data_IF_436165814670
#
_entry.id   IF_436165814670
#
_cell.length_a   1.000
_cell.length_b   1.000
_cell.length_c   1.000
_cell.angle_alpha   90.00
_cell.angle_beta   90.00
_cell.angle_gamma   90.00
#
_symmetry.space_group_name_H-M   'P 1'
#
loop_
_entity.id
_entity.type
_entity.pdbx_description
1 polymer ?
#
# COMPACT_ATOMS: atom_id res chain seq x y z
N UNK A 1 1.83 -13.73 -12.94
CA UNK A 1 1.07 -13.56 -11.59
C UNK A 1 1.61 -14.66 -10.54
N UNK A 2 1.70 -14.22 -9.59
CA UNK A 2 1.93 -15.33 -8.39
C UNK A 2 1.06 -16.36 -8.18
N UNK A 3 1.55 -17.60 -8.79
CA UNK A 3 0.83 -19.21 -8.54
C UNK A 3 -0.21 -18.91 -7.16
N UNK A 4 -1.32 -19.34 -7.36
CA UNK A 4 -2.09 -19.31 -6.29
C UNK A 4 -2.35 -18.15 -5.20
N UNK A 5 -2.15 -16.23 -5.76
CA UNK A 5 -2.65 -15.43 -5.39
C UNK A 5 -4.33 -15.24 -5.67
N UNK A 6 -4.71 -14.58 -4.30
CA UNK A 6 -6.02 -14.73 -4.72
C UNK A 6 -5.99 -12.80 -3.47
N UNK A 7 -6.78 -12.12 -3.70
CA UNK A 7 -6.74 -10.85 -3.22
C UNK A 7 -7.79 -11.09 -2.13
N UNK A 8 -7.63 -10.56 -0.57
CA UNK A 8 -7.65 -11.29 0.60
C UNK A 8 -9.04 -10.47 1.32
N UNK A 9 -9.28 -9.67 0.33
CA UNK A 9 -10.77 -8.99 0.55
C UNK A 9 -11.91 -9.10 -0.87
N UNK A 10 -11.46 -9.26 -1.84
CA UNK A 10 -12.46 -9.63 -2.49
C UNK A 10 -11.98 -10.70 -3.28
N UNK A 11 -11.83 -11.78 -2.79
CA UNK A 11 -11.47 -13.01 -3.30
C UNK A 11 -10.74 -13.31 -5.27
N UNK A 12 -10.80 -12.69 -5.39
CA UNK A 12 -10.30 -12.46 -7.26
C UNK A 12 -8.70 -12.30 -7.58
N UNK A 13 -8.17 -12.63 -8.70
CA UNK A 13 -7.00 -12.41 -9.22
C UNK A 13 -6.70 -10.92 -9.07
N UNK A 14 -5.42 -10.22 -9.80
CA UNK A 14 -5.15 -8.99 -10.04
C UNK A 14 -6.48 -8.86 -11.31
N UNK A 15 -6.67 -7.32 -11.00
CA UNK A 15 -6.96 -6.33 -12.01
C UNK A 15 -6.58 -5.87 -13.41
N UNK A 16 -6.43 -5.36 -13.99
CA UNK A 16 -6.23 -4.57 -14.87
C UNK A 16 -5.73 -3.33 -14.21
N UNK A 17 -6.36 -2.39 -13.61
CA UNK A 17 -6.02 -1.46 -12.87
C UNK A 17 -4.58 -1.52 -11.77
N UNK A 18 -4.72 -2.71 -11.17
CA UNK A 18 -3.71 -3.08 -10.19
C UNK A 18 -2.34 -3.19 -11.34
N UNK A 19 -2.43 -3.98 -12.28
CA UNK A 19 -1.44 -4.12 -12.97
C UNK A 19 -0.77 -3.11 -13.57
N UNK A 20 -1.60 -2.22 -13.75
CA UNK A 20 -1.02 -1.01 -14.55
C UNK A 20 -0.47 0.48 -13.29
N UNK A 21 -1.41 0.07 -11.89
CA UNK A 21 -0.22 0.57 -11.23
C UNK A 21 1.00 0.25 -10.19
N UNK A 22 1.07 -1.13 -10.57
CA UNK A 22 2.09 -2.14 -10.49
C UNK A 22 3.35 -1.46 -11.38
N UNK A 23 2.78 -1.52 -12.89
CA UNK A 23 3.49 -0.99 -13.69
C UNK A 23 4.56 -0.12 -13.76
N UNK A 24 3.76 1.42 -13.22
CA UNK A 24 4.21 2.61 -12.94
C UNK A 24 5.09 2.35 -12.22
N UNK A 25 5.21 2.01 -10.76
CA UNK A 25 6.07 1.79 -9.79
C UNK A 25 7.02 1.13 -10.00
N UNK A 26 6.69 -0.12 -11.18
CA UNK A 26 7.97 -0.98 -11.61
C UNK A 26 8.95 0.39 -12.21
N UNK A 27 8.29 0.76 -13.45
CA UNK A 27 9.06 1.29 -14.00
C UNK A 27 9.60 2.91 -13.51
N UNK A 28 9.57 3.30 -12.26
CA UNK A 28 9.72 4.35 -11.46
C UNK A 28 11.66 3.76 -11.33
N UNK A 29 10.92 2.12 -10.29
CA UNK A 29 12.21 2.13 -9.70
C UNK A 29 13.21 1.79 -11.06
N UNK A 30 13.05 1.35 -12.38
CA UNK A 30 14.00 1.39 -13.37
C UNK A 30 14.63 2.57 -13.84
N UNK A 31 13.79 3.79 -13.45
CA UNK A 31 14.58 4.84 -13.46
C UNK A 31 15.50 5.53 -12.76
N UNK A 32 14.90 5.36 -11.74
CA UNK A 32 15.75 5.44 -10.37
C UNK A 32 17.53 4.80 -10.88
N UNK A 33 17.24 3.42 -10.88
CA UNK A 33 18.42 2.64 -11.00
C UNK A 33 19.07 3.36 -12.31
N UNK A 34 18.60 3.36 -13.46
CA UNK A 34 19.52 3.86 -15.03
C UNK A 34 19.77 5.66 -14.88
N UNK A 35 19.19 6.12 -13.66
CA UNK A 35 19.75 6.87 -14.00
C UNK A 35 20.37 7.56 -12.19
N UNK A 36 20.77 6.10 -11.81
CA UNK A 36 21.03 6.36 -10.48
C UNK A 36 21.25 7.58 -9.07
N UNK A 37 19.23 7.57 -9.38
CA UNK A 37 18.86 8.62 -8.59
C UNK A 37 19.30 8.27 -7.23
N UNK A 38 19.87 9.16 -6.38
CA UNK A 38 20.24 8.83 -4.85
C UNK A 38 18.66 8.51 -4.21
N UNK A 39 17.54 9.66 -4.36
CA UNK A 39 16.69 8.77 -3.47
C UNK A 39 15.70 9.86 -4.45
N UNK A 40 14.56 9.38 -4.03
CA UNK A 40 13.01 10.00 -4.97
C UNK A 40 12.30 9.98 -3.99
N UNK A 41 11.13 10.64 -4.39
CA UNK A 41 9.75 11.05 -3.56
C UNK A 41 8.72 10.08 -4.67
N UNK A 42 7.85 8.86 -4.16
CA UNK A 42 6.88 8.43 -5.33
C UNK A 42 5.46 8.88 -4.98
N UNK A 43 4.55 9.61 -5.03
CA UNK A 43 3.42 9.92 -5.00
C UNK A 43 2.26 9.09 -5.96
N UNK A 44 1.87 8.67 -5.84
CA UNK A 44 -0.26 8.14 -6.12
C UNK A 44 -0.33 10.02 -6.50
N UNK A 45 -1.32 9.98 -7.93
CA UNK A 45 -1.77 11.42 -8.03
C UNK A 45 -3.02 12.00 -7.57
N UNK A 46 -3.73 11.05 -6.70
CA UNK A 46 -5.08 11.05 -5.96
C UNK A 46 -5.01 11.60 -4.23
N UNK A 47 -3.49 12.02 -4.40
CA UNK A 47 -3.51 12.61 -2.75
C UNK A 47 -3.45 13.86 -2.54
N UNK A 48 -4.10 14.08 -0.92
CA UNK A 48 -3.57 15.22 -0.46
C UNK A 48 -2.59 15.29 0.92
N UNK A 49 -2.11 16.64 0.75
CA UNK A 49 -0.88 17.07 1.73
C UNK A 49 -1.28 17.18 3.32
N UNK A 50 -0.43 17.10 4.01
CA UNK A 50 -0.85 17.63 5.27
C UNK A 50 -0.27 19.29 5.62
N UNK A 51 -0.59 20.56 5.99
CA UNK A 51 -0.18 21.21 6.53
C UNK A 51 1.72 21.05 6.06
N UNK A 52 2.36 21.79 5.97
CA UNK A 52 3.90 21.90 6.29
C UNK A 52 4.52 20.82 5.54
N UNK A 53 3.59 19.42 4.75
CA UNK A 53 4.23 18.42 4.28
C UNK A 53 6.06 18.80 3.69
N UNK A 54 6.43 19.43 3.20
CA UNK A 54 7.51 19.19 2.50
C UNK A 54 8.58 20.26 3.74
N UNK A 55 8.25 20.73 5.00
CA UNK A 55 9.32 21.37 5.83
C UNK A 55 9.66 20.25 6.89
N UNK A 56 8.01 19.28 6.97
CA UNK A 56 8.38 18.06 7.75
C UNK A 56 8.93 17.49 7.48
N UNK A 57 8.88 16.92 5.79
CA UNK A 57 9.72 15.72 5.46
C UNK A 57 10.99 15.93 5.57
N UNK A 58 11.43 17.11 4.94
CA UNK A 58 12.75 17.65 4.74
C UNK A 58 13.64 17.39 6.35
N UNK A 59 12.99 17.98 7.82
CA UNK A 59 13.18 17.66 8.79
C UNK A 59 13.36 16.05 9.46
N UNK A 60 12.76 15.16 8.65
CA UNK A 60 12.22 13.66 8.92
C UNK A 60 13.75 13.09 8.01
N UNK A 61 14.03 13.46 7.09
CA UNK A 61 14.87 12.97 6.22
C UNK A 61 16.59 13.48 6.50
N UNK A 62 16.49 14.57 7.37
CA UNK A 62 17.56 15.22 7.67
C UNK A 62 18.20 14.72 8.99
N UNK A 63 16.83 14.06 9.95
CA UNK A 63 17.40 13.10 11.13
C UNK A 63 17.61 12.09 10.49
N UNK A 64 17.01 11.02 10.04
CA UNK A 64 17.92 10.27 9.09
C UNK A 64 19.09 10.22 8.77
N UNK A 65 19.53 11.64 7.95
CA UNK A 65 20.94 11.20 7.44
C UNK A 65 22.34 11.40 8.83
N UNK A 66 21.35 12.19 9.74
CA UNK A 66 22.12 12.64 10.95
C UNK A 66 22.89 11.38 11.97
N UNK A 67 21.50 10.73 12.24
CA UNK A 67 21.68 9.28 12.34
C UNK A 67 22.28 8.42 11.95
N UNK A 68 22.61 8.49 10.41
CA UNK A 68 23.11 7.65 9.29
C UNK A 68 22.15 6.40 9.06
N UNK A 69 20.44 6.56 9.03
CA UNK A 69 20.00 5.01 9.02
C UNK A 69 20.30 4.50 8.21
N UNK A 70 20.70 3.24 7.90
CA UNK A 70 20.23 2.66 6.59
C UNK A 70 18.69 1.98 6.53
N UNK A 71 18.61 2.63 4.96
CA UNK A 71 16.90 2.45 4.73
C UNK A 71 16.64 2.31 3.54
N UNK A 72 15.69 1.90 3.18
CA UNK A 72 15.63 1.82 1.80
C UNK A 72 14.24 2.33 1.12
N UNK A 73 13.07 2.26 2.01
CA UNK A 73 11.86 2.68 1.47
C UNK A 73 11.47 3.40 3.07
N UNK A 74 10.80 4.73 2.65
CA UNK A 74 10.35 5.18 3.91
C UNK A 74 8.20 5.70 3.27
N UNK A 75 7.52 4.87 4.14
CA UNK A 75 6.25 5.31 3.66
C UNK A 75 5.67 6.62 4.24
N UNK A 76 5.81 7.47 3.36
CA UNK A 76 5.07 8.80 3.89
C UNK A 76 3.36 9.11 3.51
N UNK A 77 2.66 8.15 2.75
CA UNK A 77 1.28 7.94 3.01
C UNK A 77 0.93 6.40 2.56
N UNK A 78 0.48 5.75 3.84
CA UNK A 78 -0.57 4.21 3.44
C UNK A 78 -1.43 4.09 4.90
N UNK A 79 -2.34 3.09 4.55
CA UNK A 79 -2.78 2.69 5.13
C UNK A 79 -2.30 1.24 6.27
N UNK A 80 -2.51 1.61 7.70
CA UNK A 80 -2.16 0.93 8.22
C UNK A 80 -3.24 -0.35 8.54
N UNK A 81 -2.89 -1.74 8.55
CA UNK A 81 -3.85 -2.92 8.63
C UNK A 81 -3.75 -3.37 9.91
N UNK A 82 -2.52 -3.31 10.70
CA UNK A 82 -2.17 -3.90 12.17
C UNK A 82 -2.39 -2.97 13.18
N UNK A 83 -4.18 -2.50 13.31
CA UNK A 83 -4.05 -1.16 13.80
C UNK A 83 -4.09 -1.73 15.55
N UNK A 84 -4.69 -2.50 16.00
CA UNK A 84 -4.28 -3.11 17.03
C UNK A 84 -3.08 -3.54 17.73
N UNK A 85 -2.24 -3.64 16.80
CA UNK A 85 -0.55 -3.94 17.50
C UNK A 85 0.10 -2.26 17.38
N UNK A 86 0.75 -1.56 17.96
CA UNK A 86 1.49 -0.42 18.22
C UNK A 86 3.04 -0.65 17.35
N UNK A 87 3.05 0.26 16.37
CA UNK A 87 4.99 0.43 15.86
C UNK A 87 5.27 0.99 16.34
N UNK A 88 6.59 0.20 16.06
CA UNK A 88 7.79 0.71 16.88
C UNK A 88 8.75 2.13 16.60
N UNK A 89 8.86 3.12 17.44
CA UNK A 89 9.91 4.18 17.03
C UNK A 89 10.91 3.86 16.91
N UNK A 90 11.68 4.23 15.59
CA UNK A 90 13.14 4.68 14.99
C UNK A 90 14.08 4.91 16.37
N UNK A 91 14.66 4.09 17.15
CA UNK A 91 15.60 4.66 18.46
C UNK A 91 16.57 6.47 17.43
N UNK A 92 16.22 7.10 17.77
CA UNK A 92 17.06 8.28 17.48
C UNK A 92 16.51 9.12 16.27
N UNK A 93 15.42 9.18 15.50
CA UNK A 93 14.97 9.50 14.63
C UNK A 93 13.38 9.81 14.79
N UNK A 94 13.13 10.85 15.04
CA UNK A 94 12.07 11.68 15.90
C UNK A 94 10.96 10.94 14.41
N UNK A 95 9.61 11.17 14.67
CA UNK A 95 8.46 10.52 13.76
C UNK A 95 8.67 9.89 12.94
N UNK A 96 9.46 8.95 13.17
CA UNK A 96 9.72 8.07 12.61
C UNK A 96 9.50 6.23 13.18
N UNK A 97 8.88 5.20 12.30
CA UNK A 97 8.33 3.72 13.35
C UNK A 97 8.79 2.78 12.11
N UNK A 98 9.24 1.59 12.43
CA UNK A 98 8.85 0.49 11.77
C UNK A 98 7.70 -0.21 11.82
N UNK A 99 7.15 0.05 10.35
CA UNK A 99 5.97 0.03 9.58
C UNK A 99 5.26 -1.97 10.22
N UNK A 100 4.09 -1.87 10.21
CA UNK A 100 3.50 -3.34 10.17
C UNK A 100 3.25 -3.75 8.69
N UNK A 101 2.26 -4.26 8.14
CA UNK A 101 0.94 -4.40 7.14
C UNK A 101 0.42 -3.73 6.60
N UNK A 102 0.73 -3.48 5.54
CA UNK A 102 0.30 -1.74 4.77
C UNK A 102 -0.12 -1.80 3.76
N UNK A 103 -1.49 -1.38 3.25
CA UNK A 103 -2.19 -1.13 2.26
C UNK A 103 -2.03 0.57 1.89
N UNK A 104 -2.67 0.47 0.32
CA UNK A 104 -2.64 1.75 0.01
C UNK A 104 -1.27 2.50 0.04
N UNK A 105 -0.79 2.77 -1.29
CA UNK A 105 0.80 2.93 -1.72
C UNK A 105 1.09 4.55 -1.81
N UNK A 106 -0.26 5.07 -1.14
CA UNK A 106 -0.38 6.70 -1.31
C UNK A 106 0.93 7.61 -2.00
N UNK A 107 1.82 7.20 -1.16
CA UNK A 107 3.65 7.76 -0.91
C UNK A 107 4.44 7.60 -0.01
N UNK A 108 5.52 7.34 -0.96
CA UNK A 108 7.25 6.84 -0.01
C UNK A 108 8.13 7.38 -0.88
N UNK A 109 9.64 7.32 -0.31
CA UNK A 109 10.68 7.73 -0.22
C UNK A 109 11.62 6.54 -0.77
N UNK A 110 12.28 6.79 -1.55
CA UNK A 110 12.91 5.16 -2.12
C UNK A 110 14.13 5.76 -2.38
N UNK A 111 15.44 4.75 -1.95
CA UNK A 111 16.48 4.91 -1.90
C UNK A 111 17.11 4.25 -3.20
N UNK A 112 18.18 4.45 -4.02
CA UNK A 112 18.79 3.85 -5.09
C UNK A 112 19.01 2.35 -5.25
N UNK A 113 19.30 2.15 -3.43
CA UNK A 113 19.54 1.29 -3.06
C UNK A 113 18.40 -0.02 -3.03
N UNK A 114 16.98 0.85 -2.39
CA UNK A 114 15.83 0.25 -2.29
C UNK A 114 15.12 -0.22 -3.78
N UNK A 115 15.47 0.87 -4.83
CA UNK A 115 15.11 0.18 -6.24
C UNK A 115 15.88 -0.88 -6.94
N UNK A 116 16.78 -1.00 -6.68
CA UNK A 116 18.21 -1.97 -7.06
C UNK A 116 17.33 -3.58 -6.39
N UNK A 117 16.53 -3.38 -4.80
CA UNK A 117 16.56 -4.20 -4.24
C UNK A 117 14.97 -5.13 -4.95
N UNK A 118 14.20 -3.97 -5.42
CA UNK A 118 13.30 -4.30 -5.78
C UNK A 118 12.97 -5.06 -6.58
N UNK A 119 13.49 -4.21 -7.88
CA UNK A 119 14.13 -4.73 -9.26
C UNK A 119 14.54 -6.29 -9.15
N UNK A 120 15.18 -6.65 -8.40
CA UNK A 120 16.14 -7.56 -8.06
C UNK A 120 15.54 -8.90 -7.88
N UNK A 121 14.00 -8.47 -6.93
CA UNK A 121 13.48 -9.57 -6.87
C UNK A 121 12.81 -10.29 -8.26
N UNK A 122 12.80 -9.57 -9.08
CA UNK A 122 12.04 -9.85 -10.21
C UNK A 122 10.48 -10.00 -10.12
N UNK A 123 9.95 -8.90 -9.89
CA UNK A 123 8.58 -9.29 -9.53
C UNK A 123 7.26 -9.19 -10.69
N UNK A 124 7.68 -9.05 -11.96
CA UNK A 124 7.02 -9.29 -13.50
C UNK A 124 6.83 -10.97 -13.33
N UNK A 125 7.86 -11.44 -13.14
CA UNK A 125 7.36 -13.22 -13.30
C UNK A 125 6.36 -13.50 -12.34
N UNK A 126 6.20 -12.81 -10.52
CA UNK A 126 5.61 -13.61 -9.76
C UNK A 126 4.49 -12.42 -9.27
N UNK A 127 3.83 -11.49 -10.24
CA UNK A 127 3.50 -10.06 -9.60
C UNK A 127 2.04 -10.46 -8.41
N UNK A 128 2.26 -9.06 -7.37
CA UNK A 128 1.29 -8.88 -6.31
C UNK A 128 1.39 -7.20 -6.72
N UNK A 129 -0.14 -7.08 -6.31
CA UNK A 129 -0.34 -5.86 -6.25
C UNK A 129 1.17 -5.01 -5.19
N UNK A 130 0.64 -3.61 -5.70
CA UNK A 130 2.40 -2.97 -5.26
C UNK A 130 2.11 -3.10 -3.58
N UNK A 131 1.27 -2.36 -3.09
CA UNK A 131 0.75 -2.91 -2.00
C UNK A 131 0.72 -3.97 -1.18
N UNK A 132 0.80 -5.24 -1.86
CA UNK A 132 0.86 -6.54 -1.41
C UNK A 132 2.80 -6.79 -1.26
N UNK A 133 3.22 -6.38 -2.44
CA UNK A 133 4.28 -6.53 -3.20
C UNK A 133 5.54 -6.10 -1.91
N UNK A 134 5.53 -4.71 -1.77
CA UNK A 134 6.11 -3.95 -0.84
C UNK A 134 6.06 -4.55 0.86
N UNK A 135 5.20 -4.96 1.38
CA UNK A 135 4.89 -6.05 2.46
C UNK A 135 6.14 -7.07 2.59
N UNK A 136 5.87 -7.96 1.69
CA UNK A 136 6.23 -9.01 1.10
C UNK A 136 8.12 -8.84 1.43
N UNK A 137 8.19 -8.01 0.92
CA UNK A 137 9.53 -7.66 0.69
C UNK A 137 10.61 -6.82 1.52
N UNK A 138 9.66 -6.62 2.94
CA UNK A 138 10.00 -6.00 4.17
C UNK A 138 9.56 -6.80 5.62
N UNK A 139 9.30 -8.18 4.86
CA UNK A 139 8.60 -9.24 5.93
C UNK A 139 7.53 -8.95 6.57
N UNK A 140 6.50 -8.41 6.24
CA UNK A 140 5.21 -7.75 6.96
C UNK A 140 4.06 -8.51 6.56
N UNK A 141 4.44 -8.94 5.45
CA UNK A 141 3.06 -9.92 5.04
C UNK A 141 2.31 -10.54 5.71
N UNK A 142 0.98 -10.97 5.87
CA UNK A 142 0.38 -11.70 6.60
C UNK A 142 0.06 -13.16 6.31
N UNK A 143 0.50 -13.07 4.76
CA UNK A 143 0.18 -14.92 4.16
C UNK A 143 1.56 -15.66 3.83
N UNK A 144 2.54 -16.14 4.87
CA UNK A 144 3.57 -16.69 4.69
C UNK A 144 3.75 -17.35 3.36
N UNK A 145 2.68 -18.03 2.68
CA UNK A 145 2.96 -18.70 1.37
C UNK A 145 3.25 -17.44 0.28
N UNK A 146 3.15 -16.44 0.36
CA UNK A 146 3.49 -15.48 -0.48
C UNK A 146 4.43 -14.79 0.10
N UNK A 147 5.28 -14.90 0.74
CA UNK A 147 6.35 -14.57 0.88
C UNK A 147 7.83 -15.61 0.62
N UNK A 148 7.12 -17.07 0.68
CA UNK A 148 7.92 -18.35 -0.11
C UNK A 148 8.34 -18.36 -1.31
N UNK A 149 7.70 -17.40 -2.37
CA UNK A 149 8.40 -17.00 -3.84
C UNK A 149 9.57 -15.89 -3.64
N UNK A 150 9.41 -15.22 -2.64
CA UNK A 150 10.66 -14.21 -3.01
C UNK A 150 12.00 -14.48 -1.85
N UNK A 151 12.51 -14.99 -2.23
CA UNK A 151 13.93 -15.32 -1.14
C UNK A 151 14.98 -13.84 -0.53
N UNK A 152 14.95 -13.38 -1.24
CA UNK A 152 15.99 -11.94 -1.04
C UNK A 152 14.57 -10.76 -0.48
N UNK A 153 13.98 -10.99 0.86
CA UNK A 153 13.41 -9.82 0.90
C UNK A 153 13.86 -9.07 2.25
N UNK A 154 15.06 -8.04 2.10
CA UNK A 154 16.02 -7.74 2.67
C UNK A 154 15.76 -6.17 2.68
N UNK A 155 14.03 -5.56 2.20
CA UNK A 155 13.99 -4.24 2.22
C UNK A 155 13.99 -3.68 3.59
N UNK A 156 14.72 -2.45 4.02
CA UNK A 156 14.71 -1.54 4.79
C UNK A 156 13.59 -0.75 5.13
N UNK A 157 12.44 -0.89 5.52
CA UNK A 157 10.74 -0.19 5.24
C UNK A 157 10.90 0.22 6.88
N UNK A 158 10.68 1.66 6.43
CA UNK A 158 9.88 2.84 7.77
C UNK A 158 9.17 3.31 7.22
N UNK A 159 8.14 3.87 8.59
CA UNK A 159 6.94 5.18 7.55
C UNK A 159 7.25 6.59 8.61
N UNK A 160 7.12 6.94 8.09
CA UNK A 160 6.54 8.57 8.87
C UNK A 160 5.52 8.59 9.82
N UNK A 161 5.65 8.95 10.92
CA UNK A 161 4.23 9.34 12.11
C UNK A 161 4.31 10.75 12.83
N UNK A 162 3.31 11.60 12.79
CA UNK A 162 2.08 10.74 11.80
C UNK A 162 2.55 11.07 10.72
N UNK A 163 1.37 10.25 9.58
CA UNK A 163 1.27 10.10 8.19
C UNK A 163 1.43 11.75 7.36
N UNK A 164 1.96 12.55 6.52
CA UNK A 164 2.08 13.04 5.90
C UNK A 164 1.36 13.32 4.64
N UNK A 165 0.89 12.34 3.94
CA UNK A 165 -0.46 11.79 3.04
C UNK A 165 -1.41 11.32 3.10
N UNK A 166 -2.66 11.59 2.60
CA UNK A 166 -3.95 11.22 3.12
C UNK A 166 -4.55 10.95 1.52
N UNK A 167 -5.57 9.96 1.59
CA UNK A 167 -6.12 9.81 0.31
C UNK A 167 -7.17 11.23 -0.05
N UNK A 168 -7.26 11.25 -1.30
CA UNK A 168 -8.55 12.68 -1.30
C UNK A 168 -9.58 12.33 -0.76
N UNK A 169 -9.91 10.87 -1.75
CA UNK A 169 -11.51 10.08 -1.44
C UNK A 169 -11.07 8.81 -0.60
N UNK A 170 -12.06 8.31 0.55
CA UNK A 170 -12.01 7.23 0.67
C UNK A 170 -13.14 6.11 0.16
N UNK A 171 -12.38 4.53 0.21
CA UNK A 171 -13.31 3.49 -0.23
C UNK A 171 -15.00 3.74 0.38
N UNK A 172 -15.88 3.85 -0.48
CA UNK A 172 -17.59 3.93 -0.08
C UNK A 172 -17.64 5.52 0.08
N UNK A 173 -17.24 6.30 -0.37
CA UNK A 173 -17.42 7.99 -0.36
C UNK A 173 -18.65 7.95 -1.65
N UNK A 174 -19.61 9.11 -1.29
CA UNK A 174 -20.57 9.39 -2.83
C UNK A 174 -19.40 9.91 -3.88
N UNK A 175 -19.60 9.55 -4.96
CA UNK A 175 -18.55 9.79 -5.99
C UNK A 175 -16.85 9.01 -6.32
N UNK A 176 -16.67 8.71 -5.05
CA UNK A 176 -15.68 7.58 -5.15
C UNK A 176 -15.59 6.54 -6.59
N UNK A 177 -14.65 7.12 -7.17
CA UNK A 177 -14.39 5.85 -8.43
C UNK A 177 -12.62 5.32 -8.40
N UNK A 178 -12.40 4.30 -7.81
CA UNK A 178 -10.99 3.62 -7.97
C UNK A 178 -10.92 2.75 -9.14
N UNK A 179 -9.71 3.76 -10.02
CA UNK A 179 -8.73 3.31 -11.24
C UNK A 179 -8.42 1.76 -11.00
N UNK A 180 -8.07 1.23 -10.08
CA UNK A 180 -7.63 0.11 -9.74
C UNK A 180 -8.38 -0.93 -9.37
N UNK A 181 -9.18 -0.68 -8.39
CA UNK A 181 -10.31 -1.39 -8.08
C UNK A 181 -11.53 -2.26 -8.36
N UNK A 182 -11.97 -1.14 -9.72
CA UNK A 182 -13.13 -0.85 -10.58
C UNK A 182 -12.97 -1.47 -12.07
N UNK A 183 -11.38 -1.58 -12.32
CA UNK A 183 -11.70 -2.17 -13.77
C UNK A 183 -11.50 -3.60 -13.30
N UNK A 184 -11.70 -4.27 -15.05
CA UNK A 184 -12.41 -5.45 -15.32
C UNK A 184 -10.85 -6.18 -14.70
N UNK A 185 -10.76 -7.58 -14.52
CA UNK A 185 -10.09 -8.93 -14.40
C UNK A 185 -9.61 -9.30 -15.15
N UNK A 186 -7.88 -8.91 -14.84
CA UNK A 186 -7.20 -9.94 -15.68
C UNK A 186 -7.62 -10.96 -16.87
N UNK A 187 -7.92 -11.36 -16.57
CA UNK A 187 -7.82 -12.73 -17.30
C UNK A 187 -9.71 -12.98 -18.32
N UNK A 188 -10.53 -11.85 -17.63
CA UNK A 188 -11.81 -11.91 -18.37
C UNK A 188 -11.84 -10.57 -18.42
N UNK A 189 -12.29 -10.19 -19.41
CA UNK A 189 -12.95 -8.59 -20.09
C UNK A 189 -14.27 -8.78 -20.12
N UNK A 190 -15.09 -9.71 -20.20
CA UNK A 190 -16.26 -9.61 -19.95
C UNK A 190 -16.59 -9.32 -18.44
N UNK A 191 -16.29 -9.43 -17.46
CA UNK A 191 -16.46 -9.76 -16.23
C UNK A 191 -16.13 -7.68 -15.50
N UNK A 192 -17.18 -7.19 -15.12
CA UNK A 192 -17.24 -5.63 -14.89
C UNK A 192 -16.79 -5.58 -13.11
N UNK A 193 -16.23 -4.89 -12.25
CA UNK A 193 -15.35 -5.13 -11.11
C UNK A 193 -16.54 -4.02 -10.23
N UNK A 194 -17.52 -3.15 -10.77
CA UNK A 194 -18.33 -2.52 -10.00
C UNK A 194 -19.17 -2.66 -8.63
N UNK A 195 -18.76 -3.55 -8.15
CA UNK A 195 -19.15 -4.36 -7.18
C UNK A 195 -19.57 -3.16 -5.70
N UNK A 196 -19.10 -2.20 -5.48
CA UNK A 196 -19.10 -1.03 -4.54
C UNK A 196 -20.72 -0.53 -4.76
N UNK A 197 -21.25 -0.95 -5.80
CA UNK A 197 -22.57 -0.08 -5.90
C UNK A 197 -24.02 -0.83 -5.21
N UNK A 198 -23.57 -2.14 -4.98
CA UNK A 198 -24.92 -2.93 -4.79
C UNK A 198 -25.72 -3.18 -3.13
N UNK A 199 -25.20 -1.75 -2.42
CA UNK A 199 -25.80 -1.85 -0.87
C UNK A 199 -27.51 -0.93 -1.39
N UNK A 200 -27.77 -0.50 -1.82
CA UNK A 200 -28.93 -0.06 -1.79
C UNK A 200 -30.31 -0.64 -2.55
N UNK A 201 -30.75 -1.99 -2.30
CA UNK A 201 -31.70 -2.60 -2.31
C UNK A 201 -32.58 -2.62 -0.62
N UNK A 202 -33.90 -1.79 -0.52
CA UNK A 202 -34.68 -1.79 0.48
C UNK A 202 -34.99 -2.72 1.44
N UNK A 203 -34.65 -2.25 2.67
CA UNK A 203 -35.42 -3.72 3.41
C UNK A 203 -37.13 -3.32 3.70
N UNK A 204 -37.29 -4.02 3.37
CA UNK A 204 -38.91 -4.26 3.99
C UNK A 204 -39.19 -5.44 4.32
N UNK A 205 -39.37 -5.74 5.63
CA UNK A 205 -40.39 -6.53 6.07
C UNK A 205 -39.38 -8.35 6.90
N UNK A 206 -39.85 -8.39 7.62
CA UNK A 206 -39.61 -9.93 8.59
C UNK A 206 -38.08 -10.06 9.21
N UNK A 207 -38.34 -10.04 10.47
CA UNK A 207 -38.35 -10.59 11.36
C UNK A 207 -37.06 -11.93 11.77
N UNK A 208 -35.85 -11.31 13.06
CA UNK A 208 -34.78 -12.14 13.57
C UNK A 208 -34.99 -13.59 13.37
N UNK A 209 -33.16 -13.73 13.37
CA UNK A 209 -32.65 -14.76 14.03
C UNK A 209 -31.32 -14.48 13.95
N UNK A 210 -30.56 -14.71 14.92
CA UNK A 210 -29.46 -14.55 15.22
C UNK A 210 -28.30 -15.84 14.51
N UNK A 211 -28.28 -15.79 13.80
CA UNK A 211 -26.64 -15.93 13.89
C UNK A 211 -26.09 -16.05 12.32
N UNK A 212 -25.01 -15.04 12.49
CA UNK A 212 -23.09 -15.41 11.47
C UNK A 212 -22.81 -14.18 11.32
N UNK A 213 -21.59 -13.71 11.67
CA UNK A 213 -20.60 -12.56 11.53
C UNK A 213 -20.17 -12.21 10.40
N UNK A 214 -20.96 -11.47 9.78
CA UNK A 214 -20.51 -10.19 9.24
C UNK A 214 -20.26 -8.82 9.54
N UNK A 215 -18.92 -8.83 10.13
CA UNK A 215 -18.46 -7.69 10.46
C UNK A 215 -18.21 -6.30 9.42
N UNK A 216 -19.67 -5.78 9.35
CA UNK A 216 -19.54 -4.43 8.67
C UNK A 216 -18.88 -3.59 9.61
N UNK A 217 -17.53 -3.47 9.58
CA UNK A 217 -16.94 -2.33 10.69
C UNK A 217 -17.46 -0.94 10.07
N UNK A 218 -18.26 -0.09 10.88
CA UNK A 218 -18.55 0.86 11.05
C UNK A 218 -17.29 1.93 11.52
N UNK A 219 -16.51 2.64 10.42
CA UNK A 219 -15.47 3.16 10.79
C UNK A 219 -16.39 4.44 11.84
N UNK A 220 -15.64 4.37 12.93
CA UNK A 220 -15.70 6.16 13.63
C UNK A 220 -15.37 7.16 12.91
N UNK A 221 -16.22 7.83 12.70
CA UNK A 221 -16.05 9.69 12.12
C UNK A 221 -15.61 10.18 13.46
N UNK A 222 -14.73 10.40 13.67
CA UNK A 222 -14.00 11.01 14.93
C UNK A 222 -12.74 11.72 14.45
N UNK A 223 -13.03 13.08 13.88
CA UNK A 223 -12.19 14.16 13.97
C UNK A 223 -13.18 15.44 14.34
#
# INVERSE_FOLDING_TARGET
>A
MLPGYTDPYSERVLTRGEIGCFLSHYNIWKQVVQQELQQVLVLEDDVRFEPRFKSRLVAIMDNVQRVGLDWDLIYVGRKRLQVKQPEYWVKGVPNLVHPGYSYWTLGYVLSLNGAKKLLQAKPLNKMLPVDEFLPVMFNKHPKDKYMHYFDQRELKAFSVEPLLLFPTHYTGEPGYFSDTETSTIWDDEATETDWDRGGTKRCRGQELRPENNSACVKFPQDY
#
